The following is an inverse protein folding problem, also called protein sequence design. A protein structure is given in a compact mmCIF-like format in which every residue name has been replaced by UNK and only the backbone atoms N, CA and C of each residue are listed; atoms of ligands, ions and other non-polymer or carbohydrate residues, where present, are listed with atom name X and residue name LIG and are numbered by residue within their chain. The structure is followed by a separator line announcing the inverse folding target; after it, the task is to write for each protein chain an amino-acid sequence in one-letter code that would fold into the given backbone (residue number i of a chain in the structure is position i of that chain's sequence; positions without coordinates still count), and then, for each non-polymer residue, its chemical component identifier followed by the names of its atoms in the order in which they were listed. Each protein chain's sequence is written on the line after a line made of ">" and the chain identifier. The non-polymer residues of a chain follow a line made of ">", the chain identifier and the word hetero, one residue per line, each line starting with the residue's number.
data_IF_316858532558
#
_entry.id   IF_316858532558
#
_cell.length_a   1.000
_cell.length_b   1.000
_cell.length_c   1.000
_cell.angle_alpha   90.00
_cell.angle_beta   90.00
_cell.angle_gamma   90.00
#
_symmetry.space_group_name_H-M   'P 1'
#
loop_
_entity.id
_entity.type
_entity.pdbx_description
1 polymer ?
#
# COMPACT_ATOMS: atom_id res chain seq x y z
N UNK A 1 5.01 7.64 -4.90
CA UNK A 1 5.03 8.97 -4.55
C UNK A 1 6.23 9.25 -3.39
N UNK A 2 7.21 10.27 -3.60
CA UNK A 2 8.38 10.77 -3.11
C UNK A 2 8.96 11.75 -3.74
N UNK A 3 10.07 13.07 -3.44
CA UNK A 3 10.79 13.75 -3.83
C UNK A 3 9.48 15.19 -4.15
N UNK A 4 9.99 15.53 -5.54
CA UNK A 4 9.46 15.65 -6.64
C UNK A 4 7.61 15.57 -6.83
N UNK A 5 7.61 14.10 -7.02
CA UNK A 5 6.45 13.53 -7.05
C UNK A 5 5.37 13.42 -5.67
N UNK A 6 4.68 14.33 -5.44
CA UNK A 6 3.57 14.41 -4.38
C UNK A 6 2.60 13.78 -4.24
N UNK A 7 1.95 13.41 -5.79
CA UNK A 7 1.28 12.22 -5.69
C UNK A 7 -0.01 13.47 -5.66
N UNK A 8 -1.45 12.74 -5.42
CA UNK A 8 -2.60 14.05 -4.53
C UNK A 8 -2.32 14.61 -3.53
N UNK A 9 -3.23 16.08 -3.31
CA UNK A 9 -3.37 17.38 -2.63
C UNK A 9 -4.58 16.82 -2.45
N UNK A 10 -4.49 16.48 -0.72
CA UNK A 10 -6.28 16.94 -0.26
C UNK A 10 -6.57 18.05 -0.03
N UNK A 11 -8.21 18.45 0.08
CA UNK A 11 -8.68 19.60 0.27
C UNK A 11 -8.10 20.41 1.42
N UNK A 12 -7.36 19.74 2.35
CA UNK A 12 -6.82 21.02 3.24
C UNK A 12 -5.36 20.78 3.35
N UNK A 13 -5.29 20.65 2.10
CA UNK A 13 -3.77 20.79 1.79
C UNK A 13 -2.31 19.49 1.75
N UNK A 14 -3.09 18.33 2.43
CA UNK A 14 -1.93 17.34 2.54
C UNK A 14 -1.64 16.27 1.90
N UNK A 15 -0.44 16.25 1.93
CA UNK A 15 -0.05 16.00 0.00
C UNK A 15 0.52 14.25 0.45
N UNK A 16 0.10 13.42 -0.56
CA UNK A 16 -0.34 11.89 -0.31
C UNK A 16 1.11 11.61 0.05
N UNK A 17 2.09 12.01 -1.27
CA UNK A 17 3.90 11.15 -0.44
C UNK A 17 3.80 10.92 0.67
N UNK A 18 3.45 12.04 1.98
CA UNK A 18 3.62 12.25 3.57
C UNK A 18 3.01 11.68 4.24
N UNK A 19 1.92 11.12 3.72
CA UNK A 19 0.70 9.93 4.22
C UNK A 19 0.93 8.67 4.15
N UNK A 20 1.06 8.75 2.69
CA UNK A 20 1.77 6.96 2.31
C UNK A 20 3.29 6.63 3.36
N UNK A 21 4.06 7.63 3.47
CA UNK A 21 5.16 7.46 4.19
C UNK A 21 5.17 7.22 5.34
N UNK A 22 4.13 7.85 6.12
CA UNK A 22 3.45 7.31 7.52
C UNK A 22 2.88 6.46 7.73
N UNK A 23 2.23 5.95 7.51
CA UNK A 23 1.61 4.74 7.00
C UNK A 23 2.18 3.47 6.73
N UNK A 24 3.19 3.69 5.77
CA UNK A 24 4.09 2.36 5.31
C UNK A 24 5.26 2.76 6.34
N UNK A 25 5.72 3.62 7.34
CA UNK A 25 6.93 3.37 8.27
C UNK A 25 6.23 2.65 9.42
N UNK A 26 4.65 2.92 9.63
CA UNK A 26 4.26 2.45 11.11
C UNK A 26 3.90 0.82 10.60
N UNK A 27 3.63 0.69 9.29
CA UNK A 27 3.28 -0.73 9.02
C UNK A 27 4.81 -1.62 8.94
N UNK A 28 5.73 -0.85 8.78
CA UNK A 28 7.21 -1.10 8.48
C UNK A 28 7.65 -2.00 10.32
N UNK A 29 7.29 -0.87 11.41
CA UNK A 29 7.57 -0.91 12.67
C UNK A 29 7.02 -2.38 13.05
N UNK A 30 5.83 -1.95 12.52
CA UNK A 30 4.91 -3.79 13.45
C UNK A 30 5.46 -4.52 12.35
N UNK A 31 5.27 -5.01 11.53
CA UNK A 31 6.17 -6.25 11.03
C UNK A 31 7.16 -6.06 11.52
N UNK A 32 8.42 -5.50 11.81
CA UNK A 32 9.87 -5.56 12.23
C UNK A 32 9.35 -6.17 13.72
N UNK A 33 8.67 -5.68 14.43
CA UNK A 33 8.10 -5.72 15.40
C UNK A 33 7.51 -7.42 16.14
N UNK A 34 7.38 -8.00 15.12
CA UNK A 34 6.97 -9.18 15.12
C UNK A 34 7.76 -10.55 14.62
N UNK A 35 8.99 -9.90 14.39
CA UNK A 35 9.96 -10.89 13.58
C UNK A 35 10.38 -10.91 11.80
N UNK A 36 9.35 -10.12 11.41
CA UNK A 36 9.36 -10.31 9.35
C UNK A 36 10.56 -9.29 9.03
N UNK A 37 10.96 -9.50 7.85
CA UNK A 37 11.88 -8.89 7.24
C UNK A 37 11.24 -7.58 6.48
N UNK A 38 11.76 -6.25 6.58
CA UNK A 38 10.61 -5.52 6.08
C UNK A 38 11.56 -4.61 5.07
N UNK A 39 11.34 -4.56 3.72
CA UNK A 39 12.22 -3.70 2.72
C UNK A 39 11.80 -2.82 2.53
N UNK A 40 11.96 -0.96 3.73
CA UNK A 40 10.76 -0.27 2.90
C UNK A 40 11.38 0.47 1.23
N UNK A 41 10.10 1.11 0.64
CA UNK A 41 10.93 1.41 -1.11
C UNK A 41 11.70 2.94 -1.00
N UNK A 42 11.02 3.27 0.79
CA UNK A 42 12.37 4.49 1.01
C UNK A 42 11.55 4.77 2.56
N UNK A 43 12.44 5.17 3.00
CA UNK A 43 12.35 5.84 4.62
C UNK A 43 12.04 7.12 4.32
N UNK A 44 12.61 8.23 3.51
CA UNK A 44 12.26 9.63 3.54
C UNK A 44 11.48 10.48 2.13
N UNK A 45 11.96 11.45 2.29
CA UNK A 45 11.00 12.37 1.17
C UNK A 45 12.41 12.13 0.37
N UNK A 46 12.44 11.16 -0.75
CA UNK A 46 12.67 11.14 -2.38
C UNK A 46 11.90 9.59 -2.99
N UNK A 47 12.21 10.42 -4.16
CA UNK A 47 12.21 9.48 -5.50
C UNK A 47 13.26 8.31 -5.59
N UNK A 48 12.90 7.29 -5.68
CA UNK A 48 14.12 6.09 -5.81
C UNK A 48 13.91 6.08 -7.56
N UNK A 49 13.47 6.75 -8.68
CA UNK A 49 14.06 7.28 -9.55
C UNK A 49 15.07 7.84 -9.96
N UNK A 50 15.73 7.58 -11.19
CA UNK A 50 17.17 8.16 -11.81
C UNK A 50 17.03 9.97 -11.99
N UNK A 51 17.55 10.37 -10.92
CA UNK A 51 17.55 11.97 -11.25
C UNK A 51 18.15 12.75 -12.06
N UNK A 52 19.05 12.00 -13.06
CA UNK A 52 19.65 12.28 -14.27
C UNK A 52 18.75 12.55 -15.31
N UNK A 53 17.34 11.79 -15.25
CA UNK A 53 16.62 12.12 -16.57
C UNK A 53 16.10 14.11 -16.44
N UNK A 54 15.45 14.43 -17.51
CA UNK A 54 15.30 15.29 -18.02
C UNK A 54 13.84 16.18 -17.68
N UNK A 55 12.84 15.38 -17.88
CA UNK A 55 11.89 15.38 -17.29
C UNK A 55 10.99 15.13 -16.35
N UNK A 56 10.13 15.11 -15.13
CA UNK A 56 9.54 15.09 -14.49
C UNK A 56 8.85 13.50 -14.99
N UNK A 57 8.39 13.54 -16.53
CA UNK A 57 7.66 12.23 -16.54
C UNK A 57 8.55 11.36 -16.82
N UNK A 58 10.01 11.27 -17.09
CA UNK A 58 10.85 10.13 -16.90
C UNK A 58 11.14 9.79 -15.85
N UNK A 59 11.26 11.02 -14.81
CA UNK A 59 11.79 10.69 -12.97
C UNK A 59 10.45 9.56 -13.05
N UNK A 60 9.53 10.15 -13.24
CA UNK A 60 8.36 9.08 -12.39
C UNK A 60 8.20 7.65 -13.20
N UNK A 61 8.55 7.84 -14.21
CA UNK A 61 8.64 6.48 -15.43
C UNK A 61 9.72 5.62 -14.63
N UNK A 62 11.06 6.04 -14.15
CA UNK A 62 12.45 5.64 -13.32
C UNK A 62 11.95 4.76 -12.64
N UNK A 63 11.10 6.04 -11.48
CA UNK A 63 10.67 5.26 -10.23
C UNK A 63 9.94 4.14 -10.43
N UNK A 64 9.23 3.78 -10.86
CA UNK A 64 8.05 3.15 -11.18
C UNK A 64 8.81 1.82 -11.31
N UNK A 65 9.80 1.72 -12.64
CA UNK A 65 10.33 0.52 -12.62
C UNK A 65 10.92 0.25 -12.07
N UNK A 66 11.72 1.28 -11.13
CA UNK A 66 12.96 0.73 -9.76
C UNK A 66 11.69 0.22 -8.86
N UNK A 67 10.70 0.54 -8.24
CA UNK A 67 10.20 -0.53 -7.69
C UNK A 67 9.77 -1.68 -7.84
N UNK A 68 9.31 -1.84 -9.39
CA UNK A 68 9.03 -3.23 -9.92
C UNK A 68 10.72 -4.33 -9.58
N UNK A 69 11.59 -3.68 -9.78
CA UNK A 69 12.87 -4.46 -10.01
C UNK A 69 13.44 -4.47 -8.13
N UNK A 70 13.29 -3.67 -7.20
CA UNK A 70 13.20 -3.73 -5.98
C UNK A 70 12.35 -4.74 -5.57
N UNK A 71 11.50 -5.28 -5.58
CA UNK A 71 10.08 -6.08 -5.61
C UNK A 71 10.96 -7.82 -6.38
N UNK A 72 11.52 -7.90 -7.53
CA UNK A 72 12.02 -8.86 -7.80
C UNK A 72 13.09 -8.80 -7.25
N UNK A 73 13.97 -8.45 -7.26
CA UNK A 73 15.80 -8.53 -6.51
C UNK A 73 15.57 -8.99 -5.09
N UNK A 74 14.32 -8.66 -4.10
CA UNK A 74 13.64 -9.06 -3.04
C UNK A 74 13.21 -10.75 -3.00
N UNK A 75 12.79 -10.95 -4.37
CA UNK A 75 12.38 -12.61 -4.10
C UNK A 75 11.16 -12.96 -3.77
N UNK A 76 11.43 -14.16 -3.18
CA UNK A 76 9.61 -14.36 -2.15
C UNK A 76 9.75 -13.72 -1.26
N UNK A 77 8.58 -12.69 -1.84
CA UNK A 77 8.02 -11.73 -0.79
C UNK A 77 6.75 -11.38 -1.00
N UNK A 78 6.16 -10.56 -0.40
CA UNK A 78 4.73 -9.88 -0.25
C UNK A 78 4.71 -8.46 -0.46
N UNK A 79 3.66 -7.66 -1.41
CA UNK A 79 4.38 -6.51 -1.58
C UNK A 79 2.80 -5.89 -1.09
N UNK A 80 3.25 -4.92 -0.60
CA UNK A 80 1.98 -3.96 0.15
C UNK A 80 2.18 -2.15 -0.79
N UNK A 81 1.89 -1.88 -1.32
CA UNK A 81 1.66 -0.27 -1.77
C UNK A 81 0.73 0.50 -1.31
N UNK A 82 1.14 1.76 -0.59
CA UNK A 82 0.37 2.36 0.34
C UNK A 82 -0.03 3.25 -0.66
N UNK A 83 -1.05 3.99 -0.74
CA UNK A 83 -1.47 5.45 -1.23
C UNK A 83 -2.52 5.79 -1.34
N UNK A 84 -2.92 6.98 -1.05
CA UNK A 84 -4.08 7.63 -0.80
C UNK A 84 -5.06 8.42 -2.34
N UNK A 85 -6.40 7.79 -2.31
CA UNK A 85 -7.29 8.19 -3.42
C UNK A 85 -7.60 9.67 -3.67
N UNK A 86 -8.18 10.12 -4.42
CA UNK A 86 -8.60 11.72 -4.85
C UNK A 86 -9.27 11.46 -5.97
N UNK A 87 -10.52 12.02 -6.03
CA UNK A 87 -11.59 11.85 -7.15
C UNK A 87 -12.24 13.81 -6.96
N UNK A 88 -12.42 13.59 -8.32
CA UNK A 88 -13.69 14.68 -8.34
C UNK A 88 -14.94 15.37 -7.54
N UNK A 89 -15.64 14.19 -7.47
CA UNK A 89 -16.76 14.22 -6.34
C UNK A 89 -15.71 13.98 -5.07
N UNK A 90 -16.43 14.89 -3.86
CA UNK A 90 -15.81 14.79 -1.92
C UNK A 90 -16.52 13.95 -1.43
N UNK A 91 -17.82 13.10 -1.79
CA UNK A 91 -18.47 12.58 -1.67
C UNK A 91 -18.03 11.39 -1.36
N UNK A 92 -17.11 10.31 -2.34
CA UNK A 92 -16.00 9.16 -1.93
C UNK A 92 -15.31 9.23 -0.60
N UNK A 93 -15.98 7.73 -0.32
CA UNK A 93 -14.96 7.79 0.80
C UNK A 93 -15.05 6.33 1.08
N UNK A 94 -13.95 5.81 2.02
CA UNK A 94 -13.92 4.74 2.00
C UNK A 94 -12.36 4.11 1.75
N UNK A 95 -11.51 2.69 2.26
CA UNK A 95 -10.25 2.83 2.01
C UNK A 95 -11.00 1.21 0.56
N UNK A 96 -9.88 1.30 -0.22
CA UNK A 96 -10.17 0.41 -1.19
C UNK A 96 -8.70 -0.06 -1.39
N UNK A 97 -8.77 -1.59 -1.57
CA UNK A 97 -7.68 -2.43 -2.27
C UNK A 97 -7.80 -2.91 -4.09
N UNK A 98 -6.72 -2.36 -4.53
CA UNK A 98 -6.32 -2.59 -5.60
C UNK A 98 -5.78 -4.39 -5.49
N UNK A 99 -5.33 -5.63 -6.65
CA UNK A 99 -5.19 -6.70 -5.85
C UNK A 99 -3.90 -7.21 -7.44
N UNK A 100 -3.24 -7.20 -7.75
CA UNK A 100 -1.94 -8.09 -9.04
C UNK A 100 -3.20 -9.16 -9.30
N UNK A 101 -3.06 -9.12 -10.77
CA UNK A 101 -3.94 -10.12 -11.54
C UNK A 101 -2.48 -11.00 -11.64
N UNK A 102 -1.54 -11.01 -11.60
CA UNK A 102 -0.40 -12.27 -11.77
C UNK A 102 0.22 -13.00 -10.75
N UNK A 103 -0.53 -13.13 -9.82
CA UNK A 103 -0.51 -13.76 -8.53
C UNK A 103 -2.06 -13.79 -7.72
N UNK A 104 -2.27 -15.41 -8.20
CA UNK A 104 -3.83 -15.71 -7.64
C UNK A 104 -4.41 -15.79 -5.79
N UNK A 105 -2.87 -15.46 -5.13
CA UNK A 105 -3.18 -14.73 -3.15
C UNK A 105 -3.21 -13.69 -3.30
N UNK A 106 -2.73 -12.25 -4.28
CA UNK A 106 -2.96 -11.12 -4.50
C UNK A 106 -4.05 -10.97 -3.88
N UNK A 107 -5.96 -11.79 -4.70
CA UNK A 107 -6.76 -11.10 -4.07
C UNK A 107 -7.26 -11.68 -2.92
N UNK A 108 -6.66 -12.67 -1.92
CA UNK A 108 -7.00 -13.43 -0.94
C UNK A 108 -6.20 -12.17 0.10
N UNK A 109 -5.36 -11.78 -0.27
CA UNK A 109 -4.64 -10.74 0.70
C UNK A 109 -5.15 -9.85 0.14
N UNK A 110 -5.46 -8.93 -0.32
CA UNK A 110 -6.32 -7.57 -0.86
C UNK A 110 -7.78 -7.91 0.17
N UNK A 111 -8.54 -9.10 0.24
CA UNK A 111 -9.20 -9.61 1.15
C UNK A 111 -9.30 -9.43 2.83
N UNK A 112 -7.79 -10.03 2.97
CA UNK A 112 -7.95 -9.67 4.39
C UNK A 112 -7.44 -8.80 4.75
N UNK A 113 -6.71 -7.23 4.22
CA UNK A 113 -6.84 -6.36 4.38
C UNK A 113 -7.76 -5.29 4.67
N UNK A 114 -8.48 -5.97 3.52
CA UNK A 114 -10.17 -5.09 3.27
C UNK A 114 -11.10 -5.37 4.29
N UNK A 115 -11.17 -6.55 4.89
CA UNK A 115 -11.89 -7.19 6.13
C UNK A 115 -11.38 -5.94 7.44
N UNK A 116 -10.29 -6.65 7.96
CA UNK A 116 -9.62 -5.83 8.97
C UNK A 116 -9.66 -4.49 9.53
N UNK A 117 -9.34 -3.99 8.09
CA UNK A 117 -9.70 -1.92 7.69
C UNK A 117 -11.38 -1.89 8.07
N UNK A 118 -12.58 -2.75 7.54
CA UNK A 118 -13.63 -2.45 7.82
C UNK A 118 -13.93 -2.54 8.93
N UNK A 119 -13.61 -3.56 9.81
CA UNK A 119 -13.85 -4.29 11.29
C UNK A 119 -13.48 -2.93 12.17
N UNK A 120 -11.92 -2.77 11.89
CA UNK A 120 -11.44 -1.97 13.15
C UNK A 120 -11.72 -0.37 12.55
N UNK A 121 -11.67 0.29 11.94
CA UNK A 121 -11.81 1.39 11.12
C UNK A 121 -13.00 1.89 10.64
N UNK A 122 -13.51 1.41 9.59
CA UNK A 122 -13.79 1.77 8.37
C UNK A 122 -15.31 1.06 8.43
N UNK A 123 -16.51 0.65 9.11
CA UNK A 123 -17.31 -0.45 9.86
C UNK A 123 -18.59 0.13 8.31
N UNK A 124 -18.77 1.34 7.90
CA UNK A 124 -19.25 1.73 6.94
C UNK A 124 -18.54 1.51 5.24
N UNK A 125 -17.39 0.98 5.07
CA UNK A 125 -17.15 1.12 4.20
C UNK A 125 -17.62 -0.22 3.17
N UNK A 126 -18.44 0.10 2.26
CA UNK A 126 -18.72 -1.08 1.65
C UNK A 126 -18.04 -1.46 0.12
N UNK A 127 -17.03 -0.77 0.29
CA UNK A 127 -15.90 -0.75 -1.25
C UNK A 127 -15.49 -2.22 -0.85
N UNK A 128 -15.84 -2.81 -2.40
CA UNK A 128 -14.92 -4.24 -3.13
C UNK A 128 -13.74 -3.98 -3.75
N UNK A 129 -12.68 -5.21 -3.09
CA UNK A 129 -11.46 -5.07 -4.19
C UNK A 129 -11.73 -5.10 -5.69
N UNK A 130 -10.31 -4.92 -6.04
CA UNK A 130 -10.64 -4.81 -7.55
C UNK A 130 -9.16 -5.28 -8.05
N UNK A 131 -9.51 -5.91 -9.03
CA UNK A 131 -8.18 -6.46 -10.33
C UNK A 131 -7.60 -5.18 -10.62
N UNK A 132 -6.42 -5.01 -10.06
CA UNK A 132 -5.30 -4.03 -10.75
C UNK A 132 -5.53 -4.11 -12.78
N UNK A 133 -5.66 -3.11 -13.26
CA UNK A 133 -5.86 -3.12 -14.70
C UNK A 133 -4.16 -2.40 -15.21
N UNK A 134 -3.65 -2.60 -16.18
CA UNK A 134 -2.28 -2.06 -16.60
C UNK A 134 -2.29 -0.64 -16.10
N UNK A 135 -2.95 0.21 -15.88
CA UNK A 135 -2.89 1.69 -15.36
C UNK A 135 -1.87 1.43 -14.09
N UNK A 136 -2.24 0.35 -13.54
CA UNK A 136 -1.60 0.42 -11.99
C UNK A 136 -0.45 -0.46 -12.25
N UNK A 137 0.80 0.23 -12.71
CA UNK A 137 1.98 -0.38 -13.30
C UNK A 137 2.69 -1.69 -12.19
N UNK A 138 2.75 -0.86 -11.34
CA UNK A 138 3.73 -1.61 -10.53
C UNK A 138 2.85 -3.23 -10.19
N UNK A 139 1.69 -3.43 -9.90
CA UNK A 139 0.78 -4.18 -9.79
C UNK A 139 0.29 -5.44 -11.35
N UNK A 140 0.53 -4.98 -12.48
CA UNK A 140 0.72 -5.44 -13.28
C UNK A 140 2.27 -6.41 -14.27
N UNK A 141 3.46 -5.48 -13.26
CA UNK A 141 4.44 -6.36 -13.62
C UNK A 141 4.94 -7.05 -12.31
N UNK A 142 4.22 -7.34 -11.09
CA UNK A 142 5.28 -7.97 -10.33
C UNK A 142 4.20 -9.49 -10.27
N UNK A 143 5.16 -10.32 -9.89
CA UNK A 143 4.82 -11.93 -9.89
C UNK A 143 4.26 -12.74 -8.21
N UNK A 144 4.66 -11.73 -7.38
CA UNK A 144 4.30 -11.87 -5.79
C UNK A 144 2.83 -11.59 -5.54
N UNK A 145 2.50 -12.22 -4.07
CA UNK A 145 0.92 -11.44 -3.58
C UNK A 145 1.74 -10.45 -3.40
N UNK A 146 0.92 -8.85 -4.60
CA UNK A 146 0.57 -7.88 -4.49
C UNK A 146 -0.58 -7.61 -4.08
N UNK A 147 -0.65 -6.07 -3.34
CA UNK A 147 -1.89 -5.35 -3.12
C UNK A 147 -1.46 -3.80 -3.14
N UNK A 148 -2.15 -3.10 -3.97
CA UNK A 148 -2.62 -1.65 -3.73
C UNK A 148 -3.44 -0.85 -2.84
N UNK A 149 -3.09 -0.08 -1.21
CA UNK A 149 -4.20 0.02 -0.89
C UNK A 149 -4.21 1.76 -0.59
N UNK A 150 -5.46 1.94 -1.15
CA UNK A 150 -5.98 3.28 -1.15
C UNK A 150 -6.99 3.49 0.31
N UNK A 151 -6.10 4.08 1.04
CA UNK A 151 -6.27 3.89 2.97
C UNK A 151 -7.47 5.23 2.63
N UNK A 152 -7.96 6.02 1.82
CA UNK A 152 -8.52 6.75 1.90
C UNK A 152 -8.67 7.64 0.88
N UNK A 153 -9.88 8.82 1.15
CA UNK A 153 -10.16 9.97 -0.32
C UNK A 153 -9.53 11.38 0.49
N UNK A 154 -8.31 11.93 0.20
CA UNK A 154 -7.73 13.38 -0.07
C UNK A 154 -8.96 14.26 -0.59
N UNK A 155 -9.79 14.19 -1.38
CA UNK A 155 -10.99 14.93 -1.53
C UNK A 155 -12.12 14.97 -1.08
N UNK A 156 -12.23 13.77 -0.10
CA UNK A 156 -13.50 14.38 0.98
C UNK A 156 -12.50 14.79 2.44
N UNK A 157 -13.42 15.68 2.75
CA UNK A 157 -12.91 16.61 3.54
C UNK A 157 -12.88 15.75 5.39
N UNK A 158 -13.66 14.70 5.37
CA UNK A 158 -13.64 14.40 6.22
C UNK A 158 -12.92 12.94 7.05
N UNK A 159 -12.57 12.41 5.78
CA UNK A 159 -11.07 11.52 5.15
C UNK A 159 -10.25 12.09 5.11
N UNK A 160 -9.69 13.14 4.64
CA UNK A 160 -8.75 14.33 4.81
C UNK A 160 -8.10 14.99 5.97
N UNK A 161 -8.88 15.35 7.29
CA UNK A 161 -8.99 15.22 8.31
C UNK A 161 -8.65 14.25 9.55
N UNK A 162 -8.98 12.84 8.60
CA UNK A 162 -8.55 11.73 9.73
C UNK A 162 -7.44 11.91 9.01
N UNK A 163 -6.90 11.28 8.11
CA UNK A 163 -5.52 11.27 7.45
C UNK A 163 -4.35 11.76 7.55
N UNK A 164 -4.89 13.43 8.21
CA UNK A 164 -3.80 14.33 8.51
C UNK A 164 -3.76 13.87 10.18
N UNK A 165 -4.05 13.02 10.88
CA UNK A 165 -4.41 12.34 11.98
C UNK A 165 -2.77 11.30 11.95
N UNK A 166 -1.74 11.63 12.82
CA UNK A 166 -0.59 10.73 13.16
C UNK A 166 -1.50 9.34 13.75
N UNK A 167 -2.34 9.35 15.06
CA UNK A 167 -3.14 8.32 15.74
C UNK A 167 -3.55 7.28 14.63
N UNK A 168 -4.33 7.96 13.26
CA UNK A 168 -5.03 7.33 12.38
C UNK A 168 -4.26 7.18 11.16
N UNK A 169 -3.34 7.45 11.45
CA UNK A 169 -2.36 6.79 10.14
C UNK A 169 -1.57 5.33 11.02
N UNK A 170 -1.74 5.61 12.23
CA UNK A 170 -1.03 4.05 13.28
C UNK A 170 -2.09 3.40 12.80
N UNK A 171 -3.73 4.01 13.13
CA UNK A 171 -4.33 2.73 13.13
C UNK A 171 -4.82 1.93 12.20
N UNK A 172 -4.63 2.44 11.02
CA UNK A 172 -4.22 2.22 9.33
C UNK A 172 -3.36 1.37 9.15
N UNK A 173 -2.31 1.54 9.86
CA UNK A 173 -1.15 0.82 9.47
C UNK A 173 -1.67 -0.71 10.36
N UNK A 174 -1.40 -0.78 11.72
CA UNK A 174 -2.28 -1.63 12.21
C UNK A 174 -3.13 -2.61 11.51
N UNK A 175 -4.35 -1.75 11.10
CA UNK A 175 -5.10 -2.45 10.55
C UNK A 175 -4.88 -3.63 9.14
N UNK A 176 -3.80 -2.50 8.53
CA UNK A 176 -3.20 -3.28 6.97
C UNK A 176 -2.17 -4.64 7.97
N UNK A 177 -1.79 -4.64 8.99
CA UNK A 177 -0.94 -5.49 9.68
C UNK A 177 -1.67 -6.61 10.13
N UNK A 178 -2.66 -6.65 10.37
CA UNK A 178 -3.99 -7.60 11.35
C UNK A 178 -3.82 -8.46 9.61
N UNK A 179 -4.53 -7.30 8.92
CA UNK A 179 -5.05 -8.42 7.58
C UNK A 179 -4.28 -8.75 6.46
N UNK A 180 -2.47 -9.00 6.82
CA UNK A 180 -1.78 -9.72 6.60
C UNK A 180 -1.46 -10.46 7.34
N UNK A 181 -1.24 -10.82 8.80
CA UNK A 181 -1.35 -11.62 9.85
C UNK A 181 -2.52 -12.49 9.13
N UNK A 182 -3.20 -12.22 8.96
CA UNK A 182 -4.92 -13.03 8.47
C UNK A 182 -4.12 -14.02 7.24
N UNK A 183 -3.67 -13.02 6.70
CA UNK A 183 -3.38 -13.56 5.10
C UNK A 183 -2.55 -14.93 5.24
N UNK A 184 -1.56 -14.70 6.08
CA UNK A 184 -0.76 -15.60 6.35
C UNK A 184 -0.97 -16.90 6.68
N UNK A 185 -1.74 -16.41 8.19
CA UNK A 185 -2.42 -18.13 8.86
C UNK A 185 -2.96 -18.43 7.62
N UNK A 186 -4.01 -18.13 7.01
CA UNK A 186 -4.70 -18.71 5.91
C UNK A 186 -4.10 -19.38 4.80
N UNK A 187 -2.51 -19.04 4.41
CA UNK A 187 -1.59 -19.30 3.48
C UNK A 187 -0.66 -20.65 4.49
N UNK A 188 -0.63 -20.58 5.16
CA UNK A 188 0.05 -21.90 6.60
C UNK A 188 -1.07 -22.62 6.68
N UNK A 189 -2.50 -22.48 6.62
CA UNK A 189 -3.05 -23.55 6.98
C UNK A 189 -3.67 -24.39 5.60
N UNK A 190 -3.51 -23.83 4.55
CA UNK A 190 -3.86 -24.52 3.01
C UNK A 190 -2.17 -25.39 3.11
N UNK A 191 -1.15 -24.86 3.31
CA UNK A 191 0.19 -25.66 3.19
C UNK A 191 0.22 -27.02 3.92
N UNK A 192 -0.17 -27.06 4.63
CA UNK A 192 -0.39 -28.03 5.95
C UNK A 192 1.42 -28.06 6.73
N UNK A 193 1.37 -27.20 7.31
CA UNK A 193 2.66 -27.22 8.07
C UNK A 193 3.89 -26.45 7.83
N UNK A 194 4.17 -25.94 6.48
CA UNK A 194 5.14 -24.95 6.17
C UNK A 194 5.06 -23.68 7.35
N UNK A 195 6.07 -23.59 8.06
CA UNK A 195 6.66 -21.90 8.78
C UNK A 195 6.97 -20.95 7.79
N UNK A 196 6.64 -20.46 7.29
CA UNK A 196 6.97 -19.14 6.30
C UNK A 196 6.73 -18.06 7.39
N UNK A 197 9.05 -17.58 7.03
CA UNK A 197 9.54 -16.35 7.33
C UNK A 197 8.79 -15.50 6.44
N UNK A 198 7.70 -15.01 6.70
CA UNK A 198 7.60 -13.74 5.38
C UNK A 198 8.55 -12.62 5.27
N UNK A 199 8.51 -11.97 4.31
CA UNK A 199 9.56 -11.10 3.75
C UNK A 199 8.22 -9.70 3.20
N UNK A 200 8.13 -8.36 3.61
CA UNK A 200 7.78 -7.71 2.82
C UNK A 200 7.97 -6.74 2.04
N UNK A 201 8.13 -5.83 1.40
CA UNK A 201 8.15 -4.93 0.49
C UNK A 201 7.22 -3.63 0.52
N UNK A 202 7.56 -2.89 1.09
CA UNK A 202 6.28 -1.46 1.34
C UNK A 202 6.48 -0.52 1.18
#
# INVERSE_FOLDING_TARGET
>A
HGGEDGGAVGVNGLVEKDVNLAIASALAENLRAANFTVVLVRDGDYSVGDQSLSTISERKTSDTKNRVRLVEETGDCILVSIHQNKFEQSQYRGAQMFYSPNNPESAVLAECIRQSVVESLQPENTRQNKEAGEEIYLLSQVQVPAVLVECGFLSNPEEAALLEKECYQQDMAAAIYNGLISFLEQRESAEQGASSSGRFVV
#
